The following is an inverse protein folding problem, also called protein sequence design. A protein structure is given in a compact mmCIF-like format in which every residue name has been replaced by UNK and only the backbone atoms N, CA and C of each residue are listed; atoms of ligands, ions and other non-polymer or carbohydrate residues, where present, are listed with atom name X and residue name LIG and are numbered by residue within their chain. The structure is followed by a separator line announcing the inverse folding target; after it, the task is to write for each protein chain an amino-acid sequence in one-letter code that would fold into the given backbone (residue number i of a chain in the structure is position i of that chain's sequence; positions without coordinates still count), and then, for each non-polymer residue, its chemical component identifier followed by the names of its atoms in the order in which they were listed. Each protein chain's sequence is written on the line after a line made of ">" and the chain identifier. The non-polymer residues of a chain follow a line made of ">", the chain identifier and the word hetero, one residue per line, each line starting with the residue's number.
data_IF_427632861031
#
_entry.id   IF_427632861031
#
_cell.length_a   1.000
_cell.length_b   1.000
_cell.length_c   1.000
_cell.angle_alpha   90.00
_cell.angle_beta   90.00
_cell.angle_gamma   90.00
#
_symmetry.space_group_name_H-M   'P 1'
#
loop_
_entity.id
_entity.type
_entity.pdbx_description
1 polymer ?
#
# COMPACT_ATOMS: atom_id res chain seq x y z
N UNK A 1 -20.45 28.77 -39.92
CA UNK A 1 -20.31 27.85 -38.75
C UNK A 1 -21.28 27.61 -37.48
N UNK A 2 -22.15 26.76 -37.47
CA UNK A 2 -23.53 25.97 -36.57
C UNK A 2 -22.55 25.71 -35.47
N UNK A 3 -22.79 26.18 -34.16
CA UNK A 3 -22.48 25.57 -33.16
C UNK A 3 -24.19 24.81 -32.62
N UNK A 4 -24.00 23.63 -32.18
CA UNK A 4 -25.26 22.46 -31.86
C UNK A 4 -24.83 22.64 -30.17
N UNK A 5 -25.71 22.89 -29.33
CA UNK A 5 -25.87 22.99 -28.24
C UNK A 5 -26.61 21.78 -27.69
N UNK A 6 -26.31 20.23 -27.39
CA UNK A 6 -26.92 19.29 -26.82
C UNK A 6 -27.36 19.68 -25.49
N UNK A 7 -28.36 19.81 -25.12
CA UNK A 7 -29.09 19.92 -24.27
C UNK A 7 -29.70 18.30 -23.19
N UNK A 8 -28.57 18.39 -22.26
CA UNK A 8 -29.04 16.35 -22.00
C UNK A 8 -30.00 16.41 -20.95
N UNK A 9 -31.48 16.52 -20.79
CA UNK A 9 -32.51 16.56 -19.75
C UNK A 9 -32.55 15.07 -19.36
N UNK A 10 -31.40 14.76 -17.97
CA UNK A 10 -31.63 13.89 -17.17
C UNK A 10 -33.23 14.14 -16.57
N UNK A 11 -33.92 12.61 -16.69
CA UNK A 11 -35.10 11.94 -16.52
C UNK A 11 -34.76 11.54 -15.13
N UNK A 12 -34.83 12.31 -13.73
CA UNK A 12 -35.21 10.97 -12.61
C UNK A 12 -35.92 10.68 -12.43
N UNK A 13 -36.28 9.28 -12.54
CA UNK A 13 -37.13 8.30 -12.44
C UNK A 13 -37.02 8.00 -10.97
N UNK A 14 -37.93 7.75 -9.79
CA UNK A 14 -37.65 7.08 -8.86
C UNK A 14 -37.53 5.66 -9.14
N UNK A 15 -36.76 5.23 -9.01
CA UNK A 15 -36.28 3.86 -8.81
C UNK A 15 -36.84 3.43 -7.64
N UNK A 16 -37.83 2.31 -7.72
CA UNK A 16 -38.25 1.51 -6.38
C UNK A 16 -37.09 0.67 -6.51
N UNK A 17 -36.26 0.52 -5.58
CA UNK A 17 -35.29 -0.61 -5.29
C UNK A 17 -35.91 -1.56 -4.67
N UNK A 18 -36.34 -2.90 -5.50
CA UNK A 18 -36.74 -3.86 -4.77
C UNK A 18 -35.11 -4.44 -3.89
N UNK A 19 -35.66 -5.02 -2.84
CA UNK A 19 -34.69 -5.48 -1.95
C UNK A 19 -34.30 -6.99 -2.42
N UNK A 20 -32.75 -6.86 -3.14
CA UNK A 20 -32.23 -8.13 -3.49
C UNK A 20 -31.37 -8.32 -2.46
N UNK A 21 -32.25 -9.19 -1.56
CA UNK A 21 -31.15 -10.09 -0.63
C UNK A 21 -29.83 -10.11 -1.30
N UNK A 22 -28.35 -9.43 -0.50
CA UNK A 22 -27.49 -10.45 -1.37
C UNK A 22 -27.31 -11.88 -0.88
N UNK A 23 -27.89 -12.55 -1.69
CA UNK A 23 -27.39 -14.25 -1.67
C UNK A 23 -26.39 -14.47 -2.44
N UNK A 24 -25.32 -14.06 -2.51
CA UNK A 24 -23.81 -14.34 -2.97
C UNK A 24 -22.93 -13.43 -2.67
N UNK A 25 -22.92 -12.77 -1.21
CA UNK A 25 -21.66 -12.51 -0.97
C UNK A 25 -20.76 -13.62 -0.65
N UNK A 26 -19.73 -13.58 -1.00
CA UNK A 26 -18.84 -14.52 -0.85
C UNK A 26 -19.04 -15.13 0.74
N UNK A 27 -18.94 -16.48 0.84
CA UNK A 27 -18.38 -17.04 1.95
C UNK A 27 -17.58 -17.04 3.10
N UNK A 28 -16.80 -15.48 3.16
CA UNK A 28 -15.94 -15.33 4.15
C UNK A 28 -16.39 -14.45 5.17
N UNK A 29 -17.60 -15.14 5.89
CA UNK A 29 -17.71 -14.69 7.11
C UNK A 29 -16.86 -15.27 8.25
N UNK A 30 -16.06 -16.04 8.17
CA UNK A 30 -14.70 -16.26 9.05
C UNK A 30 -13.46 -15.86 8.57
N UNK A 31 -13.64 -14.99 7.92
CA UNK A 31 -12.41 -14.43 7.15
C UNK A 31 -12.35 -12.72 8.12
N UNK A 32 -13.43 -12.21 7.78
CA UNK A 32 -14.07 -10.48 8.83
C UNK A 32 -13.40 -10.51 9.99
N UNK A 33 -13.58 -11.64 11.18
CA UNK A 33 -12.74 -11.87 12.09
C UNK A 33 -11.31 -12.03 12.52
N UNK A 34 -11.20 -12.43 11.77
CA UNK A 34 -9.73 -12.49 11.49
C UNK A 34 -8.81 -10.99 10.84
N UNK A 35 -9.67 -9.99 10.29
CA UNK A 35 -9.21 -8.29 10.28
C UNK A 35 -8.95 -7.43 10.96
N UNK A 36 -10.76 -8.13 12.11
CA UNK A 36 -10.51 -7.12 13.33
C UNK A 36 -9.95 -7.71 14.17
N UNK A 37 -8.89 -8.78 14.50
CA UNK A 37 -8.03 -8.85 15.43
C UNK A 37 -6.83 -8.54 15.35
N UNK A 38 -6.67 -7.70 14.19
CA UNK A 38 -5.02 -7.04 13.94
C UNK A 38 -5.62 -5.59 14.04
N UNK A 39 -5.54 -5.66 15.35
CA UNK A 39 -5.12 -3.91 15.98
C UNK A 39 -3.58 -3.99 15.80
N UNK A 40 -2.87 -4.02 14.94
CA UNK A 40 -1.58 -3.26 14.89
C UNK A 40 -1.79 -1.58 15.06
N UNK A 41 -1.65 -2.01 16.55
CA UNK A 41 -1.12 -0.24 17.12
C UNK A 41 -0.17 0.21 16.05
N UNK A 42 -0.35 0.85 15.24
CA UNK A 42 1.11 2.17 14.97
C UNK A 42 1.94 2.39 15.76
N UNK A 43 3.25 1.62 15.65
CA UNK A 43 4.39 2.00 16.38
C UNK A 43 4.65 3.12 16.07
N UNK A 44 5.51 4.10 16.78
CA UNK A 44 5.92 5.60 17.35
C UNK A 44 6.34 5.76 15.80
N UNK A 45 7.24 5.61 15.23
CA UNK A 45 8.06 5.66 13.80
C UNK A 45 6.79 5.90 12.87
N UNK A 46 5.87 4.77 12.85
CA UNK A 46 4.60 4.62 11.56
C UNK A 46 3.67 5.58 11.83
N UNK A 47 3.83 6.08 13.48
CA UNK A 47 2.42 7.40 13.36
C UNK A 47 3.24 8.69 12.81
N UNK A 48 4.10 8.71 12.65
CA UNK A 48 5.01 10.25 11.82
C UNK A 48 5.41 10.43 10.23
N UNK A 49 4.37 9.15 10.16
CA UNK A 49 4.60 8.97 8.40
C UNK A 49 3.08 8.80 8.11
N UNK A 50 3.23 9.36 6.86
CA UNK A 50 1.69 9.41 6.03
C UNK A 50 1.63 8.72 4.95
N UNK A 51 1.62 7.46 4.60
CA UNK A 51 1.47 7.08 3.55
C UNK A 51 0.07 7.28 2.56
N UNK A 52 0.96 7.98 1.20
CA UNK A 52 -0.65 8.46 0.22
C UNK A 52 -0.42 7.26 -1.03
N UNK A 53 0.21 6.52 -1.10
CA UNK A 53 0.36 6.15 -2.66
C UNK A 53 0.94 4.73 -2.20
N UNK A 54 0.48 3.29 -3.27
CA UNK A 54 1.54 1.99 -3.10
C UNK A 54 1.36 1.86 -4.78
N UNK A 55 2.22 1.41 -5.33
CA UNK A 55 2.72 1.03 -6.72
C UNK A 55 2.89 -0.17 -6.38
N UNK A 56 2.33 -1.39 -7.40
CA UNK A 56 2.68 -2.98 -6.80
C UNK A 56 3.14 -3.32 -7.98
N UNK A 57 3.83 -3.91 -8.50
CA UNK A 57 4.87 -4.80 -9.85
C UNK A 57 4.92 -6.35 -9.54
N UNK A 58 4.32 -6.98 -9.52
CA UNK A 58 4.18 -8.59 -9.09
C UNK A 58 4.04 -8.95 -10.07
N UNK A 59 4.68 -10.34 -10.24
CA UNK A 59 5.02 -11.53 -10.59
C UNK A 59 4.74 -12.92 -9.99
N UNK A 60 3.69 -13.54 -10.20
CA UNK A 60 3.07 -14.50 -9.73
C UNK A 60 3.35 -16.13 -9.98
N UNK A 61 4.19 -17.02 -9.35
CA UNK A 61 4.25 -18.23 -9.45
C UNK A 61 3.45 -19.17 -8.97
N UNK A 62 2.32 -19.41 -9.41
CA UNK A 62 1.00 -20.75 -8.66
C UNK A 62 1.75 -21.63 -8.99
N UNK A 63 3.26 -22.61 -9.67
CA UNK A 63 3.92 -23.91 -9.20
C UNK A 63 4.66 -24.04 -7.96
N UNK A 64 5.14 -22.53 -7.88
CA UNK A 64 6.16 -22.68 -7.02
C UNK A 64 5.96 -22.03 -5.48
N UNK A 65 4.15 -21.24 -5.39
CA UNK A 65 3.56 -20.99 -4.72
C UNK A 65 4.84 -19.73 -4.55
N UNK A 66 5.09 -18.75 -5.29
CA UNK A 66 6.15 -17.58 -5.23
C UNK A 66 6.04 -16.39 -5.65
N UNK A 67 6.01 -15.35 -4.93
CA UNK A 67 5.84 -14.32 -5.23
C UNK A 67 7.07 -13.17 -5.60
N UNK A 68 7.15 -12.37 -6.56
CA UNK A 68 8.31 -11.36 -6.38
C UNK A 68 7.95 -10.46 -7.21
N UNK A 69 8.79 -9.04 -7.02
CA UNK A 69 8.25 -8.29 -7.25
C UNK A 69 9.17 -6.64 -7.33
N UNK A 70 8.16 -5.94 -6.68
CA UNK A 70 8.53 -4.34 -6.61
C UNK A 70 7.31 -3.65 -5.85
N UNK A 71 7.44 -2.80 -4.68
CA UNK A 71 6.35 -1.78 -4.30
C UNK A 71 7.06 -0.49 -4.45
N UNK A 72 6.15 0.65 -5.30
CA UNK A 72 6.72 1.83 -4.74
C UNK A 72 6.15 2.49 -3.68
N UNK A 73 6.54 3.10 -2.87
CA UNK A 73 5.95 3.61 -1.71
C UNK A 73 6.47 5.08 -1.80
N UNK A 74 5.42 5.79 -1.69
CA UNK A 74 5.19 7.46 -1.78
C UNK A 74 4.18 7.85 -0.22
N UNK A 75 5.27 8.42 0.47
CA UNK A 75 4.55 8.93 1.65
C UNK A 75 5.38 10.39 1.98
N UNK A 76 4.54 10.84 3.15
CA UNK A 76 4.88 12.54 3.53
C UNK A 76 5.68 12.09 5.09
N UNK A 77 6.39 12.85 5.80
CA UNK A 77 6.87 12.76 7.08
C UNK A 77 6.44 14.30 7.53
N UNK A 78 5.63 13.50 8.78
CA UNK A 78 5.32 14.78 9.54
C UNK A 78 5.90 15.93 10.18
N UNK A 79 5.33 16.50 11.16
CA UNK A 79 6.25 17.63 11.91
C UNK A 79 7.32 17.14 12.43
N UNK A 80 7.26 15.84 13.29
CA UNK A 80 8.09 14.85 14.10
C UNK A 80 8.78 14.02 13.04
N UNK A 81 10.21 14.45 12.79
CA UNK A 81 10.89 12.91 12.14
C UNK A 81 10.97 11.78 13.29
N UNK A 82 10.95 10.73 12.16
CA UNK A 82 10.90 9.56 12.93
C UNK A 82 12.68 9.13 12.86
N UNK A 83 12.97 8.43 13.55
CA UNK A 83 14.53 7.44 13.49
C UNK A 83 14.58 6.91 12.04
N UNK A 84 13.39 6.03 11.71
CA UNK A 84 13.32 5.13 10.63
C UNK A 84 12.13 4.98 10.14
N UNK A 85 12.53 5.13 8.68
CA UNK A 85 10.83 4.80 7.67
C UNK A 85 10.95 3.14 8.24
N UNK A 86 9.57 2.89 8.29
CA UNK A 86 9.22 1.49 9.25
C UNK A 86 7.66 1.12 8.53
N UNK A 87 8.19 -0.08 7.85
CA UNK A 87 7.50 -0.88 7.07
C UNK A 87 6.71 -2.16 7.35
N UNK A 88 6.02 -2.81 7.35
CA UNK A 88 5.33 -4.03 7.66
C UNK A 88 5.28 -5.22 6.60
N UNK A 89 6.52 -5.83 6.93
CA UNK A 89 6.83 -6.82 5.56
C UNK A 89 7.34 -8.03 6.25
N UNK A 90 6.42 -9.17 5.88
CA UNK A 90 6.72 -10.74 7.11
C UNK A 90 7.91 -10.87 6.70
N UNK A 91 8.73 -11.64 7.38
CA UNK A 91 10.09 -12.10 7.78
C UNK A 91 10.27 -13.33 6.62
N UNK A 92 9.30 -14.01 5.93
CA UNK A 92 9.25 -14.62 4.96
C UNK A 92 9.35 -14.41 3.56
N UNK A 93 9.31 -12.76 3.23
CA UNK A 93 9.92 -11.97 2.07
C UNK A 93 11.07 -11.53 2.24
N UNK A 94 12.21 -12.15 1.04
CA UNK A 94 13.39 -11.60 1.19
C UNK A 94 12.77 -10.00 0.11
N UNK A 95 13.81 -9.16 1.17
CA UNK A 95 14.43 -7.75 0.38
C UNK A 95 15.60 -7.94 -0.41
N UNK A 96 15.40 -7.89 -1.37
CA UNK A 96 16.71 -7.61 -2.54
C UNK A 96 16.98 -6.35 -2.29
N UNK A 97 16.55 -5.35 -3.04
CA UNK A 97 16.89 -4.29 -2.80
C UNK A 97 16.17 -2.95 -2.33
N UNK A 98 16.19 -1.78 -2.00
CA UNK A 98 15.28 -0.97 -1.66
C UNK A 98 16.13 0.55 -2.48
N UNK A 99 15.31 1.19 -3.30
CA UNK A 99 15.99 2.22 -4.16
C UNK A 99 15.35 3.30 -3.77
N UNK A 100 16.03 4.67 -3.70
CA UNK A 100 15.77 5.81 -3.35
C UNK A 100 16.46 6.55 -4.71
N UNK A 101 15.59 7.24 -6.10
CA UNK A 101 16.03 8.02 -6.73
C UNK A 101 17.35 7.01 -7.82
N UNK A 102 16.73 5.44 -7.84
CA UNK A 102 17.90 4.62 -8.40
C UNK A 102 19.43 4.35 -7.62
N UNK A 103 19.52 5.36 -6.26
CA UNK A 103 20.26 5.44 -4.88
C UNK A 103 20.12 3.92 -4.77
N UNK A 104 20.88 2.87 -4.22
CA UNK A 104 20.14 1.59 -3.28
C UNK A 104 20.60 2.24 -1.59
N UNK A 105 19.75 2.00 -0.63
CA UNK A 105 19.71 2.60 0.43
C UNK A 105 19.89 1.60 1.36
N UNK A 106 20.23 1.44 2.71
CA UNK A 106 20.67 0.65 3.53
C UNK A 106 19.22 0.26 4.61
N UNK A 107 18.78 -1.41 4.76
CA UNK A 107 17.83 -0.91 5.31
C UNK A 107 18.53 -2.57 6.22
N UNK A 108 17.14 -2.73 7.54
CA UNK A 108 17.52 -3.69 8.04
C UNK A 108 15.67 -4.44 8.29
N UNK A 109 15.88 -5.69 7.75
CA UNK A 109 14.74 -6.15 7.50
C UNK A 109 14.75 -7.82 9.29
N UNK A 110 13.60 -7.11 9.81
CA UNK A 110 13.53 -8.49 11.10
C UNK A 110 12.37 -8.28 12.51
N UNK A 111 11.15 -9.13 12.67
CA UNK A 111 10.53 -9.36 13.45
C UNK A 111 9.27 -8.64 12.52
N UNK A 112 9.01 -8.75 11.09
CA UNK A 112 8.32 -8.75 10.06
C UNK A 112 7.86 -7.08 9.81
N UNK A 113 8.95 -6.37 10.26
CA UNK A 113 9.49 -5.04 9.95
C UNK A 113 10.71 -4.89 8.77
N UNK A 114 10.45 -3.75 8.40
CA UNK A 114 11.49 -3.47 7.13
C UNK A 114 11.65 -1.99 8.18
N UNK A 115 12.46 -1.31 7.74
CA UNK A 115 13.52 -0.31 9.14
C UNK A 115 14.12 0.24 7.70
N UNK A 116 13.57 1.53 6.89
CA UNK A 116 15.07 2.29 6.56
C UNK A 116 15.24 3.80 7.60
N UNK A 117 17.41 3.93 7.70
CA UNK A 117 17.09 5.09 8.01
C UNK A 117 16.62 6.08 7.46
N UNK A 118 16.26 7.21 8.42
CA UNK A 118 15.40 8.28 7.90
C UNK A 118 16.55 9.46 7.47
N UNK A 119 17.96 9.42 7.83
CA UNK A 119 19.12 10.09 7.75
C UNK A 119 19.61 9.60 6.16
N UNK A 120 19.64 8.53 5.81
CA UNK A 120 19.78 8.51 4.25
C UNK A 120 19.02 8.47 3.21
N UNK A 121 17.90 9.13 3.64
CA UNK A 121 16.70 9.54 2.45
C UNK A 121 16.77 10.84 2.49
N UNK A 122 16.03 11.47 0.81
CA UNK A 122 16.03 12.46 0.76
C UNK A 122 14.86 12.90 0.92
N UNK A 123 14.47 14.10 1.45
CA UNK A 123 12.86 14.66 1.44
C UNK A 123 12.54 15.60 0.51
N UNK A 124 11.91 15.90 0.03
CA UNK A 124 11.97 17.02 -0.84
C UNK A 124 11.33 18.38 -0.18
N UNK A 125 10.57 19.74 -0.84
CA UNK A 125 10.73 20.87 0.14
C UNK A 125 9.09 20.27 1.15
N UNK A 126 8.31 19.50 0.67
CA UNK A 126 7.38 18.89 1.05
C UNK A 126 6.88 18.00 2.41
N UNK A 127 8.55 17.55 2.42
CA UNK A 127 8.85 16.22 3.62
C UNK A 127 8.32 15.28 2.54
N UNK A 128 8.57 14.83 0.99
CA UNK A 128 7.63 13.73 0.84
C UNK A 128 8.84 12.62 0.30
N UNK A 129 8.96 11.26 0.25
CA UNK A 129 9.76 10.75 -0.12
C UNK A 129 9.04 9.60 -0.91
N UNK A 130 9.50 9.26 -2.08
CA UNK A 130 9.81 7.74 -2.61
C UNK A 130 10.30 6.78 -2.31
N UNK A 131 10.51 5.38 -2.05
CA UNK A 131 11.05 4.20 -2.10
C UNK A 131 10.64 3.40 -2.89
N UNK A 132 11.40 2.99 -3.94
CA UNK A 132 11.36 1.38 -4.81
C UNK A 132 11.67 0.39 -4.15
N UNK A 133 11.16 -0.61 -3.23
CA UNK A 133 11.34 -2.05 -2.43
C UNK A 133 11.16 -3.24 -3.53
N UNK A 134 12.39 -3.95 -3.78
CA UNK A 134 12.23 -4.98 -4.65
C UNK A 134 12.40 -6.21 -4.02
N UNK A 135 11.53 -7.47 -3.81
CA UNK A 135 11.33 -8.02 -2.92
C UNK A 135 10.74 -9.76 -3.30
N UNK A 136 10.69 -10.92 -2.58
CA UNK A 136 10.57 -12.25 -3.27
C UNK A 136 10.14 -12.93 -1.89
N UNK A 137 9.40 -13.65 -2.19
CA UNK A 137 9.07 -14.81 -1.15
C UNK A 137 8.08 -15.90 -1.42
N UNK A 138 8.15 -16.56 -0.53
CA UNK A 138 6.36 -17.28 -0.36
C UNK A 138 5.44 -17.18 0.47
N UNK A 139 4.48 -15.82 0.40
CA UNK A 139 3.36 -16.00 1.03
C UNK A 139 2.48 -17.45 1.67
N UNK A 140 2.41 -17.10 3.27
CA UNK A 140 1.77 -18.16 3.82
C UNK A 140 0.46 -17.97 3.45
#
# INVERSE_FOLDING_TARGET
>A
MKKIYFSFFIFLTPFYGEDIEPKYLCSHEKSASRWQAQNSTLNQNQEKIDIKFYELNLDVDFNLSRIRGSVTVDGVIGNIYPDFIELDLHDNMIVDSILQNNIPMLYLHENDMLKIPLSDITLDDENLFSLTIFYQGTPD
#
